data_IF_507051649547
#
_entry.id   IF_507051649547
#
_cell.length_a   1.000
_cell.length_b   1.000
_cell.length_c   1.000
_cell.angle_alpha   90.00
_cell.angle_beta   90.00
_cell.angle_gamma   90.00
#
_symmetry.space_group_name_H-M   'P 1'
#
loop_
_entity.id
_entity.type
_entity.pdbx_description
1 polymer ?
#
# COMPACT_ATOMS: atom_id res chain seq x y z
N UNK A 1 19.81 46.65 -43.01
CA UNK A 1 19.62 46.12 -41.29
C UNK A 1 18.10 46.07 -41.02
N UNK A 2 17.56 45.45 -41.90
CA UNK A 2 15.51 44.72 -41.10
C UNK A 2 14.98 43.31 -41.39
N UNK A 3 16.23 42.64 -41.03
CA UNK A 3 16.23 41.16 -40.87
C UNK A 3 16.02 40.80 -39.37
N UNK A 4 16.41 41.37 -38.64
CA UNK A 4 17.04 41.02 -37.20
C UNK A 4 15.61 40.78 -36.02
N UNK A 5 14.42 41.03 -36.77
CA UNK A 5 13.29 41.30 -35.17
C UNK A 5 12.56 40.33 -35.42
N UNK A 6 12.66 39.31 -36.85
CA UNK A 6 11.27 38.64 -37.22
C UNK A 6 11.80 37.03 -36.62
N UNK A 7 13.01 36.71 -36.14
CA UNK A 7 12.81 35.48 -35.20
C UNK A 7 11.89 35.51 -34.27
N UNK A 8 10.82 35.35 -34.87
CA UNK A 8 9.52 36.11 -34.98
C UNK A 8 8.23 35.45 -33.41
N UNK A 9 7.59 36.21 -33.34
CA UNK A 9 6.63 36.25 -32.72
C UNK A 9 6.25 34.65 -32.17
N UNK A 10 6.04 34.48 -34.52
CA UNK A 10 5.33 33.08 -34.61
C UNK A 10 6.39 31.88 -33.55
N UNK A 11 7.47 32.06 -33.59
CA UNK A 11 8.70 30.74 -33.26
C UNK A 11 7.91 30.52 -31.75
N UNK A 12 7.89 31.94 -31.39
CA UNK A 12 7.83 31.71 -29.71
C UNK A 12 6.43 31.54 -29.63
N UNK A 13 4.96 31.42 -30.35
CA UNK A 13 3.70 30.82 -30.24
C UNK A 13 3.76 29.02 -30.49
N UNK A 14 4.83 28.94 -31.47
CA UNK A 14 5.11 27.56 -31.83
C UNK A 14 5.21 26.86 -30.63
N UNK A 15 6.80 27.11 -29.98
CA UNK A 15 6.78 26.57 -29.08
C UNK A 15 5.88 26.55 -27.07
N UNK A 16 4.95 27.59 -27.53
CA UNK A 16 4.26 27.97 -26.33
C UNK A 16 2.91 26.92 -26.65
N UNK A 17 2.81 26.64 -28.33
CA UNK A 17 1.79 25.67 -28.07
C UNK A 17 1.87 23.80 -27.92
N UNK A 18 3.28 23.50 -28.32
CA UNK A 18 4.33 22.58 -27.89
C UNK A 18 3.90 22.12 -26.35
N UNK A 19 4.43 23.28 -25.67
CA UNK A 19 4.95 23.22 -24.44
C UNK A 19 3.56 22.94 -23.85
N UNK A 20 2.43 23.76 -23.94
CA UNK A 20 0.90 23.61 -23.82
C UNK A 20 0.36 21.94 -24.06
N UNK A 21 0.81 22.12 -25.01
CA UNK A 21 0.40 20.31 -25.22
C UNK A 21 1.35 19.08 -24.23
N UNK A 22 2.74 19.31 -24.45
CA UNK A 22 3.75 18.64 -23.20
C UNK A 22 2.90 18.13 -22.04
N UNK A 23 2.59 19.74 -21.71
CA UNK A 23 1.65 19.51 -20.23
C UNK A 23 0.34 18.79 -19.98
N UNK A 24 -0.42 19.01 -21.28
CA UNK A 24 -1.50 18.34 -21.35
C UNK A 24 -1.25 16.65 -21.21
N UNK A 25 -0.59 16.46 -21.72
CA UNK A 25 0.21 14.90 -22.22
C UNK A 25 0.62 14.31 -20.71
N UNK A 26 1.21 14.95 -19.59
CA UNK A 26 1.86 15.15 -18.46
C UNK A 26 0.70 14.43 -17.49
N UNK A 27 -0.55 16.08 -17.16
CA UNK A 27 -1.77 15.96 -16.58
C UNK A 27 -2.75 15.01 -16.76
N UNK A 28 -2.13 13.84 -18.13
CA UNK A 28 -3.40 12.87 -18.13
C UNK A 28 -2.67 11.85 -18.11
N UNK A 29 -1.10 12.14 -17.89
CA UNK A 29 -0.46 10.54 -17.75
C UNK A 29 -0.58 10.62 -15.82
N UNK A 30 -0.35 11.68 -15.00
CA UNK A 30 -0.14 11.65 -13.65
C UNK A 30 -1.94 11.35 -13.19
N UNK A 31 -3.03 11.56 -13.95
CA UNK A 31 -4.60 11.31 -14.07
C UNK A 31 -4.43 9.49 -13.97
N UNK A 32 -4.29 9.05 -14.97
CA UNK A 32 -3.75 7.57 -15.07
C UNK A 32 -3.04 6.75 -14.01
N UNK A 33 -2.06 7.36 -13.99
CA UNK A 33 -1.24 6.60 -12.69
C UNK A 33 -2.47 6.83 -11.63
N UNK A 34 -2.71 8.16 -10.83
CA UNK A 34 -3.43 8.23 -10.06
C UNK A 34 -5.13 7.14 -9.84
N UNK A 35 -5.37 6.73 -10.70
CA UNK A 35 -6.56 6.08 -11.50
C UNK A 35 -6.13 4.47 -10.87
N UNK A 36 -5.21 4.53 -11.35
CA UNK A 36 -4.35 2.91 -11.22
C UNK A 36 -4.09 2.61 -9.44
N UNK A 37 -3.33 3.33 -8.89
CA UNK A 37 -3.23 3.71 -7.30
C UNK A 37 -4.85 3.99 -6.47
N UNK A 38 -5.67 4.41 -7.05
CA UNK A 38 -7.06 4.43 -6.59
C UNK A 38 -8.04 2.62 -6.57
N UNK A 39 -7.38 2.61 -7.92
CA UNK A 39 -8.38 0.83 -8.53
C UNK A 39 -7.64 -0.06 -7.46
N UNK A 40 -6.08 -0.20 -7.65
CA UNK A 40 -5.49 -1.09 -6.15
C UNK A 40 -5.88 -0.37 -5.05
N UNK A 41 -6.01 0.24 -4.58
CA UNK A 41 -6.19 0.18 -3.05
C UNK A 41 -7.64 0.16 -2.71
N UNK A 42 -8.79 0.20 -3.23
CA UNK A 42 -10.11 0.02 -3.60
C UNK A 42 -10.24 -1.54 -3.77
N UNK A 43 -9.56 -2.23 -4.48
CA UNK A 43 -9.71 -3.72 -4.46
C UNK A 43 -8.79 -4.06 -3.39
N UNK A 44 -7.54 -4.13 -2.43
CA UNK A 44 -6.98 -4.39 -1.78
C UNK A 44 -8.20 -4.45 -0.33
N UNK A 45 -8.07 -3.37 0.01
CA UNK A 45 -8.98 -2.91 0.97
C UNK A 45 -10.28 -3.51 0.80
N UNK A 46 -10.71 -3.95 0.03
CA UNK A 46 -12.12 -4.91 0.20
C UNK A 46 -11.81 -6.57 0.18
N UNK A 47 -10.54 -6.74 -0.23
CA UNK A 47 -9.96 -8.15 -0.15
C UNK A 47 -9.65 -8.32 1.87
N UNK A 48 -8.81 -7.07 2.41
CA UNK A 48 -8.91 -7.04 3.66
C UNK A 48 -9.96 -6.84 4.42
N UNK A 49 -11.48 -5.95 4.35
CA UNK A 49 -11.92 -6.11 4.81
C UNK A 49 -12.87 -7.68 5.00
N UNK A 50 -12.93 -8.62 4.10
CA UNK A 50 -13.64 -9.63 3.71
C UNK A 50 -12.44 -10.40 4.70
N UNK A 51 -11.34 -10.55 4.47
CA UNK A 51 -10.43 -10.76 6.20
C UNK A 51 -11.13 -10.93 7.41
N UNK A 52 -11.07 -9.51 7.43
CA UNK A 52 -11.36 -8.57 8.66
C UNK A 52 -12.84 -9.25 9.42
N UNK A 53 -13.97 -9.29 8.58
CA UNK A 53 -15.06 -9.65 8.82
C UNK A 53 -15.15 -11.40 8.71
N UNK A 54 -14.21 -11.86 8.08
CA UNK A 54 -14.23 -13.53 8.52
C UNK A 54 -13.59 -13.83 9.96
N UNK A 55 -12.86 -12.97 10.40
CA UNK A 55 -11.63 -13.28 11.98
C UNK A 55 -12.99 -12.90 12.77
N UNK A 56 -13.37 -11.82 13.00
CA UNK A 56 -14.54 -10.93 13.70
C UNK A 56 -16.00 -12.11 14.09
N UNK A 57 -16.06 -13.22 12.82
CA UNK A 57 -17.61 -13.92 12.55
C UNK A 57 -17.18 -15.15 13.57
N UNK A 58 -15.67 -15.68 13.41
CA UNK A 58 -15.35 -16.91 14.42
C UNK A 58 -15.77 -16.32 15.46
N UNK A 59 -16.70 -17.23 16.36
CA UNK A 59 -16.56 -17.20 17.84
C UNK A 59 -15.89 -18.26 18.51
N UNK A 60 -14.67 -18.49 19.05
CA UNK A 60 -14.29 -19.89 19.56
C UNK A 60 -14.89 -19.60 21.14
N UNK A 61 -14.86 -21.28 21.29
CA UNK A 61 -15.02 -21.73 23.02
C UNK A 61 -14.19 -21.20 23.39
N UNK A 62 -13.47 -20.31 23.27
CA UNK A 62 -12.10 -19.52 24.33
C UNK A 62 -12.26 -18.49 24.05
N UNK A 63 -12.79 -17.71 24.82
CA UNK A 63 -12.36 -16.03 24.68
C UNK A 63 -11.23 -15.22 24.72
N UNK A 64 -10.84 -15.74 26.05
CA UNK A 64 -9.26 -15.30 26.54
C UNK A 64 -7.97 -15.30 25.68
N UNK A 65 -7.92 -16.17 24.79
CA UNK A 65 -6.86 -16.08 24.45
C UNK A 65 -6.95 -16.14 22.88
N UNK A 66 -9.13 -15.77 22.29
CA UNK A 66 -9.03 -15.50 21.05
C UNK A 66 -9.08 -13.67 21.15
N UNK A 67 -9.11 -13.25 21.79
CA UNK A 67 -9.52 -12.01 21.48
C UNK A 67 -7.60 -11.24 21.38
N UNK A 68 -6.82 -11.38 22.13
CA UNK A 68 -5.22 -11.20 22.38
C UNK A 68 -4.74 -11.54 20.79
N UNK A 69 -5.44 -12.63 20.50
CA UNK A 69 -4.63 -13.02 18.96
C UNK A 69 -5.55 -12.39 17.83
N UNK A 70 -6.41 -12.33 17.99
CA UNK A 70 -7.41 -11.81 16.84
C UNK A 70 -6.62 -9.82 16.79
N UNK A 71 -6.71 -9.34 17.97
CA UNK A 71 -6.47 -7.88 17.80
C UNK A 71 -4.56 -8.17 17.23
N UNK A 72 -4.02 -8.91 17.29
CA UNK A 72 -2.61 -8.81 16.94
C UNK A 72 -2.67 -9.07 15.72
N UNK A 73 -3.46 -10.32 14.74
CA UNK A 73 -3.76 -10.20 13.52
C UNK A 73 -4.04 -9.56 12.53
N UNK A 74 -5.13 -8.85 13.12
CA UNK A 74 -6.21 -7.12 12.57
C UNK A 74 -4.78 -6.45 12.72
N UNK A 75 -4.00 -6.09 13.12
CA UNK A 75 -2.81 -5.27 12.97
C UNK A 75 -2.10 -5.70 12.10
N UNK A 76 -1.44 -6.86 12.39
CA UNK A 76 -0.52 -7.14 11.63
C UNK A 76 -1.05 -7.00 9.77
N UNK A 77 -2.35 -7.69 9.87
CA UNK A 77 -3.36 -7.17 8.13
C UNK A 77 -3.13 -6.14 7.76
N UNK A 78 -3.43 -4.91 8.81
CA UNK A 78 -3.44 -3.86 8.29
C UNK A 78 -2.02 -3.04 8.26
N UNK A 79 -1.02 -3.36 8.97
CA UNK A 79 0.12 -3.04 8.64
C UNK A 79 0.93 -3.40 7.44
N UNK A 80 0.46 -4.67 6.97
CA UNK A 80 0.92 -5.50 5.74
C UNK A 80 -0.01 -5.01 4.37
N UNK A 81 -0.84 -4.32 4.74
CA UNK A 81 -1.98 -3.71 3.88
C UNK A 81 -1.50 -2.05 3.13
N UNK A 82 -0.86 -1.32 4.40
CA UNK A 82 -0.40 -0.79 4.11
C UNK A 82 1.03 -0.26 3.55
N UNK A 83 1.47 -1.08 3.81
CA UNK A 83 3.40 -1.71 3.13
C UNK A 83 2.57 -2.38 1.39
N UNK A 84 1.61 -2.87 1.22
CA UNK A 84 1.05 -3.25 -0.45
C UNK A 84 0.86 -2.38 -0.97
N UNK A 85 0.26 -0.88 -0.40
CA UNK A 85 0.21 0.05 -0.78
C UNK A 85 1.36 1.10 -1.26
N UNK A 86 2.10 0.92 -0.52
CA UNK A 86 3.41 1.56 -0.26
C UNK A 86 3.84 1.31 -1.48
N UNK A 87 4.60 -0.03 -1.49
CA UNK A 87 5.07 -0.03 -2.63
C UNK A 87 4.66 -0.53 -3.59
N UNK A 88 3.24 -0.46 -3.68
CA UNK A 88 2.44 -0.14 -4.97
C UNK A 88 2.82 1.02 -5.75
N UNK A 89 2.32 2.35 -5.21
CA UNK A 89 2.67 3.64 -4.88
C UNK A 89 4.28 3.83 -5.37
N UNK A 90 5.26 3.27 -4.86
CA UNK A 90 6.60 3.21 -5.53
C UNK A 90 6.82 2.66 -6.95
N UNK A 91 6.16 1.81 -6.81
CA UNK A 91 6.46 0.74 -8.46
C UNK A 91 5.43 2.13 -9.57
N UNK A 92 4.31 2.66 -9.30
CA UNK A 92 3.58 3.68 -10.11
C UNK A 92 4.79 4.84 -10.31
N UNK A 93 5.22 5.07 -9.30
CA UNK A 93 6.06 6.28 -9.51
C UNK A 93 7.32 5.78 -10.25
N UNK A 94 7.99 4.93 -10.30
CA UNK A 94 8.98 4.46 -11.01
C UNK A 94 8.23 3.86 -12.52
N UNK A 95 7.04 4.18 -12.59
CA UNK A 95 6.61 3.64 -13.94
C UNK A 95 6.62 5.59 -14.67
N UNK A 96 5.79 6.10 -13.89
CA UNK A 96 5.83 7.62 -14.16
C UNK A 96 6.59 8.03 -14.98
N UNK A 97 8.14 8.02 -13.94
CA UNK A 97 9.71 8.20 -14.46
C UNK A 97 9.97 7.83 -15.75
N UNK A 98 9.72 6.95 -16.08
CA UNK A 98 10.17 6.00 -16.87
C UNK A 98 8.99 6.25 -18.66
N UNK A 99 8.05 7.03 -17.91
CA UNK A 99 7.05 6.79 -19.34
C UNK A 99 7.27 9.06 -19.67
N UNK A 100 8.02 9.59 -18.41
CA UNK A 100 8.30 11.03 -18.92
C UNK A 100 8.92 11.51 -19.87
N UNK A 101 9.60 10.77 -20.34
CA UNK A 101 10.85 11.17 -21.96
C UNK A 101 10.02 10.97 -22.75
N UNK A 102 9.38 9.98 -22.78
CA UNK A 102 8.39 9.79 -24.02
C UNK A 102 7.37 10.56 -24.12
N UNK A 103 6.76 10.75 -22.82
CA UNK A 103 5.73 12.00 -23.14
C UNK A 103 5.80 13.27 -23.42
N UNK A 104 6.82 13.53 -23.17
CA UNK A 104 7.75 14.80 -23.97
C UNK A 104 8.30 14.58 -25.60
N UNK A 105 8.63 13.63 -25.60
CA UNK A 105 9.19 13.31 -27.42
C UNK A 105 7.98 13.34 -28.01
N UNK A 106 6.81 13.46 -27.89
CA UNK A 106 5.82 13.18 -28.37
C UNK A 106 5.56 11.87 -29.21
N UNK A 107 5.68 10.98 -28.69
CA UNK A 107 5.33 9.65 -29.38
C UNK A 107 4.08 9.39 -28.93
N UNK A 108 2.81 8.90 -29.89
CA UNK A 108 1.57 8.61 -30.03
C UNK A 108 1.42 7.25 -29.42
N UNK A 109 2.10 6.78 -28.17
CA UNK A 109 2.14 6.14 -27.14
C UNK A 109 0.50 6.02 -26.33
N UNK A 110 -0.16 4.75 -26.13
CA UNK A 110 -1.44 4.52 -25.15
C UNK A 110 -0.96 4.16 -23.79
N UNK A 111 -0.52 5.49 -23.18
CA UNK A 111 0.54 5.13 -21.77
C UNK A 111 -0.62 4.56 -21.02
N UNK A 112 -2.01 4.78 -21.39
CA UNK A 112 -3.21 3.79 -20.34
C UNK A 112 -2.72 2.17 -20.40
N UNK A 113 -2.32 1.98 -21.44
CA UNK A 113 -2.21 0.23 -21.51
C UNK A 113 -0.92 -0.20 -20.50
N UNK A 114 0.35 0.87 -20.90
CA UNK A 114 1.34 0.41 -19.48
C UNK A 114 1.32 0.97 -18.58
N UNK A 115 0.08 1.38 -17.94
CA UNK A 115 -0.19 0.98 -16.75
C UNK A 115 -0.80 0.42 -15.81
N UNK A 116 -2.02 -0.05 -16.69
CA UNK A 116 -2.91 -1.18 -16.61
C UNK A 116 -2.08 -2.66 -16.48
N UNK A 117 -0.99 -2.62 -17.61
CA UNK A 117 -0.24 -4.09 -17.76
C UNK A 117 0.38 -3.72 -16.50
N UNK A 118 1.31 -2.49 -16.00
CA UNK A 118 2.13 -2.25 -14.62
C UNK A 118 1.27 -2.65 -13.48
N UNK A 119 0.24 -2.88 -13.44
CA UNK A 119 -0.66 -2.40 -12.44
C UNK A 119 -0.93 -4.35 -12.15
N UNK A 120 -1.51 -4.49 -13.24
CA UNK A 120 -1.77 -6.30 -13.74
C UNK A 120 -0.72 -6.97 -13.15
N UNK A 121 0.60 -6.74 -13.60
CA UNK A 121 1.44 -7.75 -13.36
C UNK A 121 2.28 -7.40 -11.51
N UNK A 122 1.64 -6.16 -11.18
CA UNK A 122 2.09 -6.15 -9.69
C UNK A 122 0.70 -7.39 -8.77
N UNK A 123 -0.43 -7.14 -9.72
CA UNK A 123 -1.28 -7.87 -8.58
C UNK A 123 -1.28 -9.19 -8.78
N UNK A 124 -0.65 -10.05 -10.13
CA UNK A 124 -0.53 -11.80 -10.03
C UNK A 124 0.96 -11.47 -9.66
N UNK A 125 1.90 -11.07 -9.13
CA UNK A 125 3.61 -11.41 -8.46
C UNK A 125 3.15 -11.03 -6.78
N UNK A 126 2.18 -10.14 -6.50
CA UNK A 126 2.45 -9.38 -5.05
C UNK A 126 0.76 -9.88 -4.40
N UNK A 127 0.44 -11.70 -4.07
CA UNK A 127 -0.78 -11.67 -3.46
C UNK A 127 -0.89 -11.44 -2.09
N UNK A 128 -1.67 -10.30 -1.55
CA UNK A 128 -1.75 -10.78 0.26
C UNK A 128 -2.62 -11.94 0.39
N UNK A 129 -2.84 -12.96 -0.39
CA UNK A 129 -3.13 -14.55 0.15
C UNK A 129 -2.11 -15.54 0.41
N UNK A 130 -0.67 -15.17 0.27
CA UNK A 130 0.56 -16.04 0.68
C UNK A 130 0.83 -15.69 1.81
N UNK A 131 0.80 -14.31 1.87
CA UNK A 131 1.22 -13.85 3.75
C UNK A 131 0.42 -14.11 4.42
N UNK A 132 -1.07 -13.98 4.46
CA UNK A 132 -2.11 -14.23 5.32
C UNK A 132 -2.01 -15.81 5.89
N UNK A 133 -1.21 -16.81 5.70
CA UNK A 133 -0.57 -17.61 6.60
C UNK A 133 0.27 -17.60 7.34
N UNK A 134 1.66 -16.71 6.88
CA UNK A 134 2.54 -16.00 7.74
C UNK A 134 2.26 -15.30 8.87
N UNK A 135 1.12 -14.28 8.32
CA UNK A 135 0.21 -13.18 9.25
C UNK A 135 -0.27 -14.14 10.51
N UNK A 136 -0.96 -15.06 10.13
CA UNK A 136 -1.87 -16.16 11.23
C UNK A 136 -0.97 -16.76 12.30
N UNK A 137 0.59 -17.10 11.84
CA UNK A 137 1.70 -17.94 12.73
C UNK A 137 2.25 -16.92 13.42
N UNK A 138 2.73 -15.35 12.80
CA UNK A 138 3.26 -14.59 13.87
C UNK A 138 2.51 -14.28 14.79
N UNK A 139 1.26 -13.85 14.69
CA UNK A 139 -0.09 -13.36 15.35
C UNK A 139 -0.17 -14.12 16.39
N UNK A 140 -0.21 -15.62 16.15
CA UNK A 140 -0.13 -16.85 17.09
C UNK A 140 0.76 -16.68 17.93
N UNK A 141 2.26 -16.55 17.53
CA UNK A 141 3.77 -16.44 18.50
C UNK A 141 3.74 -15.06 19.28
N UNK A 142 2.93 -14.13 18.92
CA UNK A 142 2.43 -12.73 19.59
C UNK A 142 1.80 -13.18 20.58
N UNK A 143 0.82 -13.69 20.71
CA UNK A 143 -0.37 -14.31 21.67
C UNK A 143 0.13 -15.31 22.69
N UNK A 144 1.00 -16.27 22.33
CA UNK A 144 1.75 -17.18 23.10
C UNK A 144 2.95 -16.04 24.31
N UNK A 145 3.82 -15.71 23.43
CA UNK A 145 4.97 -14.69 23.90
C UNK A 145 4.12 -13.81 24.96
N UNK A 146 3.26 -12.96 24.54
CA UNK A 146 2.25 -12.22 25.62
C UNK A 146 1.43 -13.23 26.47
N UNK A 147 1.31 -14.21 27.04
CA UNK A 147 0.27 -15.18 27.30
C UNK A 147 1.27 -15.45 28.47
N UNK A 148 2.19 -16.05 28.00
CA UNK A 148 3.59 -16.85 28.87
C UNK A 148 3.70 -15.08 30.08
N UNK A 149 4.36 -14.52 29.50
CA UNK A 149 4.82 -13.44 30.00
C UNK A 149 3.28 -12.88 31.09
N UNK A 150 2.18 -12.48 30.64
CA UNK A 150 1.04 -12.64 31.93
C UNK A 150 1.19 -13.67 33.08
N UNK A 151 1.17 -14.72 32.31
CA UNK A 151 1.65 -16.19 33.44
C UNK A 151 2.26 -16.27 34.17
N UNK A 152 3.38 -15.53 34.28
CA UNK A 152 4.93 -15.53 34.61
C UNK A 152 4.75 -14.25 35.14
N UNK A 153 4.46 -13.25 34.95
CA UNK A 153 3.91 -12.10 35.80
C UNK A 153 2.95 -12.35 37.38
N UNK A 154 1.79 -13.25 37.01
CA UNK A 154 1.13 -13.75 37.93
C UNK A 154 1.44 -14.44 39.11
N UNK A 155 2.30 -15.00 38.65
CA UNK A 155 2.92 -15.83 39.62
C UNK A 155 4.54 -15.87 40.50
N UNK A 156 4.82 -14.45 40.14
CA UNK A 156 5.96 -13.73 40.53
C UNK A 156 4.32 -12.89 41.14
N UNK A 157 3.76 -11.64 41.01
CA UNK A 157 2.95 -11.06 41.74
C UNK A 157 2.33 -12.03 43.29
N UNK A 158 1.48 -13.14 42.73
CA UNK A 158 1.50 -14.01 44.20
C UNK A 158 2.17 -14.57 44.45
N UNK A 159 3.79 -14.90 44.75
CA UNK A 159 4.76 -15.11 45.40
C UNK A 159 5.08 -13.79 46.48
N UNK A 160 4.93 -12.45 45.69
CA UNK A 160 5.24 -11.03 46.55
C UNK A 160 4.40 -10.86 47.48
N UNK A 161 2.51 -11.53 47.63
CA UNK A 161 1.41 -11.22 48.36
C UNK A 161 1.74 -12.29 49.56
N UNK A 162 2.28 -13.57 49.25
CA UNK A 162 2.45 -14.63 49.88
C UNK A 162 3.77 -14.01 51.21
N UNK A 163 4.95 -13.22 50.62
CA UNK A 163 5.80 -12.73 51.38
C UNK A 163 5.39 -11.61 52.28
N UNK A 164 4.22 -10.96 51.78
CA UNK A 164 3.87 -10.00 53.15
C UNK A 164 3.02 -10.31 54.27
N UNK A 165 2.36 -11.36 54.12
CA UNK A 165 1.93 -11.99 55.11
C UNK A 165 3.10 -13.03 56.57
N UNK A 166 3.93 -12.60 56.57
CA UNK A 166 4.54 -12.92 57.35
C UNK A 166 5.01 -11.73 58.64
N UNK A 167 4.66 -11.35 59.15
CA UNK A 167 5.24 -9.82 60.13
C UNK A 167 3.90 -10.15 61.18
#
# INVERSE_FOLDING_TARGET
>A
DENNGKITLKGFSIHHQELKKIFERWQKLIQQIQSAEEYYNQRTNKNIQFLLRTIHRLHPKNPTYWKPYCNSLVKLINQKYDNYVQKFKNRTNDKLKSLLDICIQNQTQDFRKDIIDCTNDYMKAETFSDDVELLKTTALNDCISITTFNDILSLLSGKITSIQCVV
#
